data_IF_813014666724
#
_entry.id   IF_813014666724
#
_cell.length_a   1.000
_cell.length_b   1.000
_cell.length_c   1.000
_cell.angle_alpha   90.00
_cell.angle_beta   90.00
_cell.angle_gamma   90.00
#
_symmetry.space_group_name_H-M   'P 1'
#
loop_
_entity.id
_entity.type
_entity.pdbx_description
1 polymer ?
#
# COMPACT_ATOMS: atom_id res chain seq x y z
N UNK A 1 19.65 -59.66 -24.79
CA UNK A 1 19.62 -58.77 -24.61
C UNK A 1 19.07 -58.77 -22.96
N UNK A 2 20.02 -58.63 -22.29
CA UNK A 2 19.38 -58.35 -20.83
C UNK A 2 19.35 -56.79 -20.53
N UNK A 3 17.88 -56.28 -20.38
CA UNK A 3 17.60 -55.06 -19.84
C UNK A 3 18.09 -55.05 -18.21
N UNK A 4 18.49 -54.29 -17.77
CA UNK A 4 19.29 -53.83 -16.80
C UNK A 4 18.47 -52.90 -16.30
N UNK A 5 17.96 -53.03 -15.84
CA UNK A 5 16.91 -52.15 -14.43
C UNK A 5 17.55 -50.93 -13.96
N UNK A 6 17.81 -49.77 -14.26
CA UNK A 6 18.70 -49.05 -13.18
C UNK A 6 17.32 -48.05 -12.41
N UNK A 7 17.78 -48.66 -11.07
CA UNK A 7 16.90 -47.98 -10.12
C UNK A 7 17.36 -46.40 -9.73
N UNK A 8 16.13 -45.58 -9.54
CA UNK A 8 16.50 -44.14 -9.37
C UNK A 8 17.25 -44.26 -7.79
N UNK A 9 18.19 -43.63 -8.12
CA UNK A 9 18.79 -43.21 -6.66
C UNK A 9 18.00 -42.20 -5.95
N UNK A 10 17.57 -42.77 -4.53
CA UNK A 10 16.52 -41.88 -3.42
C UNK A 10 17.60 -41.30 -2.73
N UNK A 11 18.44 -40.05 -3.52
CA UNK A 11 19.40 -38.88 -3.01
C UNK A 11 18.63 -37.67 -2.46
N UNK A 12 18.78 -37.74 -1.17
CA UNK A 12 18.87 -36.38 -0.45
C UNK A 12 17.25 -35.25 -0.89
N UNK A 13 17.08 -35.61 -0.23
CA UNK A 13 15.50 -34.62 0.32
C UNK A 13 15.83 -34.37 1.63
N UNK A 14 16.28 -33.63 2.26
CA UNK A 14 16.63 -33.46 3.61
C UNK A 14 15.58 -32.48 3.56
N UNK A 15 14.44 -32.43 4.28
CA UNK A 15 13.40 -31.27 4.59
C UNK A 15 14.08 -30.45 5.48
N UNK A 16 14.90 -29.45 5.85
CA UNK A 16 15.44 -28.49 5.99
C UNK A 16 14.19 -27.77 6.93
N UNK A 17 13.65 -28.28 8.21
CA UNK A 17 12.80 -27.14 9.19
C UNK A 17 12.94 -25.71 8.87
N UNK A 18 11.34 -25.76 8.47
CA UNK A 18 11.39 -24.05 8.16
C UNK A 18 11.68 -23.80 9.77
N UNK A 19 12.84 -22.83 9.57
CA UNK A 19 12.98 -21.83 11.02
C UNK A 19 11.92 -21.06 11.35
N UNK A 20 10.55 -21.78 12.39
CA UNK A 20 9.13 -21.27 13.16
C UNK A 20 9.52 -19.68 13.19
N UNK A 21 10.73 -18.84 13.30
CA UNK A 21 11.05 -17.54 13.80
C UNK A 21 10.94 -16.84 12.79
N UNK A 22 10.76 -17.42 11.25
CA UNK A 22 10.30 -16.81 10.27
C UNK A 22 8.63 -16.64 10.16
N UNK A 23 8.32 -17.30 11.29
CA UNK A 23 6.70 -16.78 11.11
C UNK A 23 6.29 -15.61 12.22
N UNK A 24 7.14 -14.71 12.41
CA UNK A 24 6.40 -13.76 13.31
C UNK A 24 5.26 -12.90 12.21
N UNK A 25 3.82 -13.16 12.65
CA UNK A 25 2.50 -12.83 11.62
C UNK A 25 2.85 -11.24 12.04
N UNK A 26 3.93 -10.05 12.13
CA UNK A 26 3.44 -8.89 11.55
C UNK A 26 2.70 -8.38 11.08
N UNK A 27 1.33 -7.58 11.33
CA UNK A 27 -0.03 -7.38 10.88
C UNK A 27 -0.17 -7.26 9.36
N UNK A 28 0.75 -7.00 8.74
CA UNK A 28 1.10 -7.20 7.33
C UNK A 28 0.79 -8.21 6.67
N UNK A 29 0.75 -9.34 7.22
CA UNK A 29 1.09 -11.44 7.04
C UNK A 29 -0.70 -11.12 6.28
N UNK A 30 -1.46 -10.64 6.76
CA UNK A 30 -3.50 -10.47 6.09
C UNK A 30 -3.34 -9.58 5.78
N UNK A 31 -2.69 -8.95 4.62
CA UNK A 31 -2.82 -7.85 3.85
C UNK A 31 -3.08 -8.63 2.75
N UNK A 32 -4.88 -8.94 1.88
CA UNK A 32 -5.47 -9.23 0.89
C UNK A 32 -4.56 -8.50 -0.18
N UNK A 33 -3.35 -9.36 -1.16
CA UNK A 33 -3.42 -8.43 -2.44
C UNK A 33 -3.61 -8.04 -3.41
N UNK A 34 -5.06 -8.28 -3.76
CA UNK A 34 -6.42 -7.78 -4.57
C UNK A 34 -6.91 -6.62 -4.75
N UNK A 35 -6.31 -5.89 -3.41
CA UNK A 35 -6.87 -4.82 -3.46
C UNK A 35 -5.92 -3.53 -3.85
N UNK A 36 -6.21 -2.44 -4.20
CA UNK A 36 -5.44 -1.36 -4.45
C UNK A 36 -4.04 -1.27 -5.80
N UNK A 37 -2.93 -1.57 -5.53
CA UNK A 37 -1.51 -1.71 -6.26
C UNK A 37 -0.83 -3.22 -6.08
N UNK A 38 -0.08 -3.53 -6.74
CA UNK A 38 0.36 -4.76 -6.46
C UNK A 38 1.38 -4.80 -5.16
N UNK A 39 1.75 -3.96 -4.89
CA UNK A 39 2.64 -3.80 -3.25
C UNK A 39 1.86 -3.39 -2.39
N UNK A 40 2.37 -4.33 -1.00
CA UNK A 40 1.77 -4.05 0.18
C UNK A 40 1.28 -2.71 0.82
N UNK A 41 2.47 -1.56 0.53
CA UNK A 41 2.59 -0.09 0.92
C UNK A 41 1.56 0.46 0.09
N UNK A 42 0.71 0.13 -0.95
CA UNK A 42 -0.17 0.80 -2.16
C UNK A 42 -1.56 1.06 -1.16
N UNK A 43 -1.76 -0.39 0.01
CA UNK A 43 -3.09 -0.05 0.62
C UNK A 43 -2.90 0.21 1.78
N UNK A 44 -1.56 0.41 2.56
CA UNK A 44 -0.95 1.21 3.68
C UNK A 44 -1.55 2.73 3.19
N UNK A 45 -0.70 2.91 1.95
CA UNK A 45 -1.41 4.58 1.73
C UNK A 45 -2.42 4.74 1.39
N UNK A 46 -3.22 4.00 0.95
CA UNK A 46 -4.79 4.08 0.74
C UNK A 46 -5.05 4.37 1.85
N UNK A 47 -4.95 3.30 3.33
CA UNK A 47 -5.72 3.34 4.58
C UNK A 47 -5.96 4.93 5.33
N UNK A 48 -4.59 5.32 5.01
CA UNK A 48 -4.52 6.80 5.20
C UNK A 48 -4.98 7.81 4.81
N UNK A 49 -6.05 7.89 3.58
CA UNK A 49 -6.86 8.50 3.51
C UNK A 49 -8.16 8.43 4.14
N UNK A 50 -8.23 7.12 5.17
CA UNK A 50 -9.42 6.77 6.16
C UNK A 50 -8.99 6.65 7.67
N UNK A 51 -7.80 7.08 7.71
CA UNK A 51 -7.34 7.35 9.02
C UNK A 51 -8.00 8.49 9.99
N UNK A 52 -8.73 8.08 11.06
CA UNK A 52 -9.61 9.08 11.69
C UNK A 52 -9.12 10.40 12.25
N UNK A 53 -7.80 10.55 12.44
CA UNK A 53 -7.47 12.11 12.76
C UNK A 53 -6.75 12.81 11.67
N UNK A 54 -6.83 11.99 10.30
CA UNK A 54 -6.14 12.74 8.92
C UNK A 54 -7.74 13.12 8.11
N UNK A 55 -8.93 13.23 8.84
CA UNK A 55 -10.13 13.38 7.86
C UNK A 55 -10.14 15.09 7.67
N UNK A 56 -10.96 15.49 6.52
CA UNK A 56 -11.27 16.60 5.80
C UNK A 56 -11.74 17.23 7.07
N UNK A 57 -11.71 18.09 7.14
CA UNK A 57 -11.55 19.68 8.03
C UNK A 57 -11.71 20.99 7.41
N UNK A 58 -12.32 21.77 8.26
CA UNK A 58 -11.87 22.96 8.04
C UNK A 58 -10.26 24.01 7.30
N UNK A 59 -9.69 23.08 8.71
CA UNK A 59 -8.36 23.73 8.67
C UNK A 59 -7.66 22.67 7.57
N UNK A 60 -8.09 21.62 7.02
CA UNK A 60 -7.03 20.52 6.14
C UNK A 60 -8.19 19.88 4.77
N UNK A 61 -8.19 20.61 3.81
CA UNK A 61 -9.05 20.71 2.80
C UNK A 61 -7.76 19.74 1.08
N UNK A 62 -8.83 19.74 0.40
CA UNK A 62 -7.80 19.04 -1.02
C UNK A 62 -6.46 18.14 -0.56
N UNK A 63 -7.06 17.35 0.10
CA UNK A 63 -6.01 15.87 0.64
C UNK A 63 -5.55 15.13 -0.17
N UNK A 64 -6.61 14.67 -1.46
CA UNK A 64 -6.39 14.36 -2.48
C UNK A 64 -5.05 14.89 -3.77
N UNK A 65 -5.76 15.95 -4.18
CA UNK A 65 -5.18 16.91 -5.86
C UNK A 65 -5.08 17.87 -5.28
N UNK A 66 -4.05 18.62 -3.93
CA UNK A 66 -3.47 19.53 -3.29
C UNK A 66 -2.62 20.58 -4.85
N UNK A 67 -2.16 19.75 -5.35
CA UNK A 67 -0.58 20.69 -5.90
C UNK A 67 -1.96 20.77 -7.29
N UNK A 68 -2.88 20.28 -7.80
CA UNK A 68 -3.77 20.89 -8.88
C UNK A 68 -4.40 22.04 -8.76
N UNK A 69 -4.90 22.57 -7.39
CA UNK A 69 -5.13 24.14 -6.93
C UNK A 69 -3.99 24.60 -6.60
N UNK A 70 -2.54 24.29 -6.09
CA UNK A 70 -1.50 25.12 -5.88
C UNK A 70 -1.66 26.50 -7.19
N UNK A 71 -1.67 27.66 -6.51
CA UNK A 71 -1.30 28.71 -7.47
C UNK A 71 -2.36 28.99 -8.42
N UNK A 72 -3.34 28.28 -8.48
CA UNK A 72 -4.43 28.34 -9.74
C UNK A 72 -4.96 29.88 -9.35
N UNK A 73 -5.08 30.74 -8.59
CA UNK A 73 -5.95 31.94 -7.78
C UNK A 73 -4.74 33.10 -8.38
N UNK A 74 -3.24 32.74 -8.35
CA UNK A 74 -1.89 33.75 -7.86
C UNK A 74 -1.91 34.89 -8.88
N UNK A 75 -2.20 34.93 -10.01
CA UNK A 75 -2.77 35.58 -10.75
C UNK A 75 -4.43 36.41 -10.69
N UNK A 76 -5.37 35.90 -10.24
CA UNK A 76 -6.47 35.96 -9.91
C UNK A 76 -6.84 37.30 -9.38
N UNK A 77 -7.33 38.61 -9.62
CA UNK A 77 -7.66 39.70 -8.80
C UNK A 77 -9.04 38.97 -8.91
N UNK A 78 -9.75 39.11 -7.42
CA UNK A 78 -10.82 39.64 -7.23
C UNK A 78 -11.51 40.46 -6.48
N UNK A 79 -12.34 41.11 -6.04
CA UNK A 79 -12.90 42.37 -5.25
C UNK A 79 -13.77 41.37 -4.03
N UNK A 80 -13.01 41.87 -2.90
CA UNK A 80 -13.56 41.46 -1.77
C UNK A 80 -15.05 41.89 -1.36
N UNK A 81 -16.31 41.16 -1.07
CA UNK A 81 -17.42 42.11 -1.20
C UNK A 81 -17.45 42.34 0.20
N UNK A 82 -18.03 43.55 0.12
CA UNK A 82 -18.04 44.53 0.90
C UNK A 82 -19.40 45.26 0.75
N UNK A 83 -20.60 45.24 2.16
CA UNK A 83 -21.77 45.50 1.88
C UNK A 83 -22.11 46.79 3.11
N UNK A 84 -21.30 46.69 4.22
CA UNK A 84 -21.25 47.77 4.98
C UNK A 84 -20.06 48.99 4.70
N UNK A 85 -19.95 50.26 4.78
CA UNK A 85 -19.24 50.93 4.67
C UNK A 85 -18.40 50.64 6.02
#
# INVERSE_FOLDING_TARGET
>A
MLFRATAPTWGLFRPTTPNWMLFRPTGVTFVAHWFCGHKFRHRFMRDKRFHPSHQAAKDARNRFSKRNHFKTNRWNYTQAYKDMP
#
